data_IF_972284256055
#
_entry.id   IF_972284256055
#
_cell.length_a   1.000
_cell.length_b   1.000
_cell.length_c   1.000
_cell.angle_alpha   90.00
_cell.angle_beta   90.00
_cell.angle_gamma   90.00
#
_symmetry.space_group_name_H-M   'P 1'
#
loop_
_entity.id
_entity.type
_entity.pdbx_description
1 polymer ?
#
# COMPACT_ATOMS: atom_id res chain seq x y z
N UNK A 1 -13.48 61.19 61.86
CA UNK A 1 -15.17 61.28 61.63
C UNK A 1 -15.51 60.46 61.80
N UNK A 2 -16.48 60.22 62.89
CA UNK A 2 -17.93 59.48 63.53
C UNK A 2 -17.40 57.89 63.63
N UNK A 3 -17.54 57.15 65.09
CA UNK A 3 -18.77 57.20 65.85
C UNK A 3 -19.42 55.71 64.75
N UNK A 4 -19.97 54.41 65.61
CA UNK A 4 -20.02 54.48 67.29
C UNK A 4 -20.31 53.31 67.49
N UNK A 5 -20.09 53.12 69.22
CA UNK A 5 -20.46 51.46 69.85
C UNK A 5 -21.86 50.44 69.28
N UNK A 6 -22.10 49.41 69.51
CA UNK A 6 -22.70 48.90 70.30
C UNK A 6 -22.32 47.37 70.91
N UNK A 7 -21.80 47.19 72.15
CA UNK A 7 -22.01 46.14 72.81
C UNK A 7 -23.25 45.26 73.41
N UNK A 8 -23.50 43.89 73.18
CA UNK A 8 -24.43 43.45 73.96
C UNK A 8 -23.80 41.87 73.86
N UNK A 9 -23.85 41.23 75.15
CA UNK A 9 -23.69 40.02 75.49
C UNK A 9 -25.39 39.01 75.94
N UNK A 10 -24.96 38.12 75.30
CA UNK A 10 -26.37 37.36 75.83
C UNK A 10 -25.69 35.58 75.46
N UNK A 11 -25.56 35.47 76.77
CA UNK A 11 -25.59 33.80 77.33
C UNK A 11 -26.73 33.38 77.51
N UNK A 12 -26.75 31.66 76.27
CA UNK A 12 -27.70 31.27 76.30
C UNK A 12 -26.83 29.58 76.05
N UNK A 13 -27.34 28.60 76.60
CA UNK A 13 -26.54 27.24 77.16
C UNK A 13 -27.59 26.28 76.82
N UNK A 14 -27.42 25.11 75.85
CA UNK A 14 -28.13 24.50 75.33
C UNK A 14 -27.39 23.37 74.56
N UNK A 15 -27.62 22.24 74.19
CA UNK A 15 -27.20 20.96 74.44
C UNK A 15 -26.22 20.27 73.94
N UNK A 16 -25.64 19.32 74.64
CA UNK A 16 -24.86 17.92 74.00
C UNK A 16 -25.67 17.11 73.45
N UNK A 17 -25.01 17.11 72.29
CA UNK A 17 -24.86 15.65 71.89
C UNK A 17 -26.54 14.73 70.78
N UNK A 18 -25.84 15.52 69.62
CA UNK A 18 -26.81 14.53 68.87
C UNK A 18 -25.97 14.62 67.32
N UNK A 19 -25.93 13.04 67.35
CA UNK A 19 -24.81 12.21 66.06
C UNK A 19 -25.70 12.80 64.52
N UNK A 20 -25.02 13.67 64.11
CA UNK A 20 -25.13 14.33 62.93
C UNK A 20 -25.10 13.32 61.64
N UNK A 21 -25.84 12.51 61.68
CA UNK A 21 -26.12 11.15 60.22
C UNK A 21 -26.03 12.15 59.39
N UNK A 22 -25.08 11.80 58.87
CA UNK A 22 -24.53 12.91 57.42
C UNK A 22 -25.54 12.41 56.33
N UNK A 23 -26.65 13.05 55.62
CA UNK A 23 -27.36 12.67 54.73
C UNK A 23 -26.73 12.61 53.25
N UNK A 24 -27.09 10.43 53.24
CA UNK A 24 -26.33 10.07 51.99
C UNK A 24 -26.40 10.74 50.77
N UNK A 25 -25.46 11.14 50.24
CA UNK A 25 -25.66 12.08 49.17
C UNK A 25 -25.44 10.80 47.96
N UNK A 26 -26.75 10.48 47.79
CA UNK A 26 -26.62 9.83 46.29
C UNK A 26 -25.81 10.24 44.68
N UNK A 27 -24.61 9.28 45.12
CA UNK A 27 -23.74 9.87 43.78
C UNK A 27 -24.08 8.83 42.86
N UNK A 28 -24.77 9.40 41.54
CA UNK A 28 -25.20 8.91 40.48
C UNK A 28 -24.15 9.27 39.92
N UNK A 29 -23.71 8.17 38.98
CA UNK A 29 -22.59 7.94 37.61
C UNK A 29 -22.74 8.22 37.05
N UNK A 30 -22.11 9.92 36.68
CA UNK A 30 -22.42 10.77 35.25
C UNK A 30 -21.70 9.90 34.36
N UNK A 31 -22.25 8.96 33.34
CA UNK A 31 -21.38 8.40 32.26
C UNK A 31 -21.12 10.03 31.19
N UNK A 32 -19.48 9.80 31.75
CA UNK A 32 -18.87 10.99 30.49
C UNK A 32 -19.22 10.19 29.17
N UNK A 33 -19.80 10.68 28.14
CA UNK A 33 -19.80 10.29 26.69
C UNK A 33 -18.51 11.24 25.86
N UNK A 34 -18.32 12.14 26.57
CA UNK A 34 -17.00 13.19 26.60
C UNK A 34 -15.24 12.66 26.55
N UNK A 35 -15.26 12.04 27.75
CA UNK A 35 -13.84 11.13 27.97
C UNK A 35 -14.08 10.11 26.92
N UNK A 36 -15.21 8.89 26.69
CA UNK A 36 -15.38 8.01 26.11
C UNK A 36 -14.65 8.46 24.29
N UNK A 37 -15.35 9.53 24.10
CA UNK A 37 -15.22 9.97 22.69
C UNK A 37 -13.60 10.41 22.16
N UNK A 38 -13.01 10.85 23.49
CA UNK A 38 -11.60 11.77 23.52
C UNK A 38 -11.11 10.72 23.15
N UNK A 39 -11.07 9.29 23.65
CA UNK A 39 -10.18 7.55 23.71
C UNK A 39 -10.00 6.98 22.43
N UNK A 40 -11.88 7.49 21.80
CA UNK A 40 -11.62 6.43 20.30
C UNK A 40 -11.22 7.99 19.22
N UNK A 41 -11.25 9.02 19.20
CA UNK A 41 -10.69 10.21 18.48
C UNK A 41 -9.53 9.79 17.83
N UNK A 42 -8.23 9.41 18.03
CA UNK A 42 -6.91 8.74 17.70
C UNK A 42 -7.13 7.66 16.48
N UNK A 43 -7.68 6.89 17.31
CA UNK A 43 -8.14 5.71 15.98
C UNK A 43 -9.23 6.07 14.64
N UNK A 44 -9.96 6.86 14.93
CA UNK A 44 -10.60 7.61 14.12
C UNK A 44 -10.08 8.30 13.21
N UNK A 45 -8.96 9.11 13.52
CA UNK A 45 -7.84 10.37 12.62
C UNK A 45 -7.31 8.74 11.88
N UNK A 46 -6.70 8.36 13.08
CA UNK A 46 -5.71 6.91 12.17
C UNK A 46 -6.10 6.19 10.76
N UNK A 47 -7.45 5.82 11.19
CA UNK A 47 -8.18 5.04 10.11
C UNK A 47 -8.53 6.20 9.28
N UNK A 48 -8.95 7.08 8.93
CA UNK A 48 -8.84 7.95 7.87
C UNK A 48 -7.16 8.12 7.45
N UNK A 49 -6.72 8.43 8.04
CA UNK A 49 -5.15 8.24 7.69
C UNK A 49 -5.06 7.18 6.88
N UNK A 50 -5.01 6.04 6.58
CA UNK A 50 -4.95 4.70 6.57
C UNK A 50 -5.63 4.82 5.45
N UNK A 51 -6.85 5.35 5.17
CA UNK A 51 -7.84 5.22 3.78
C UNK A 51 -7.45 5.85 2.72
N UNK A 52 -7.04 7.09 2.99
CA UNK A 52 -6.22 8.10 2.64
C UNK A 52 -4.97 7.33 1.50
N UNK A 53 -3.85 7.33 2.51
CA UNK A 53 -3.05 6.88 1.79
C UNK A 53 -3.22 5.24 1.38
N UNK A 54 -4.28 4.83 1.40
CA UNK A 54 -4.54 3.38 0.13
C UNK A 54 -4.75 3.38 -1.08
N UNK A 55 -5.76 4.97 -0.57
CA UNK A 55 -6.75 5.67 -2.29
C UNK A 55 -5.41 5.99 -2.81
N UNK A 56 -4.36 6.75 -2.33
CA UNK A 56 -3.43 7.01 -3.39
C UNK A 56 -2.60 5.56 -3.77
N UNK A 57 -2.52 4.59 -2.95
CA UNK A 57 -1.14 3.99 -3.10
C UNK A 57 -2.09 2.70 -4.11
N UNK A 58 -3.78 2.65 -4.31
CA UNK A 58 -4.84 1.83 -5.24
C UNK A 58 -4.26 2.50 -6.58
N UNK A 59 -4.26 4.21 -6.94
CA UNK A 59 -4.14 4.90 -7.62
C UNK A 59 -2.91 4.34 -8.29
N UNK A 60 -1.81 4.72 -7.68
CA UNK A 60 -0.20 4.51 -8.02
C UNK A 60 -0.64 2.89 -8.70
N UNK A 61 -0.93 1.82 -7.90
CA UNK A 61 -0.92 0.82 -8.98
C UNK A 61 -1.73 0.42 -9.65
N UNK A 62 -2.49 0.76 -10.13
CA UNK A 62 -3.52 0.50 -11.13
C UNK A 62 -2.93 1.30 -12.73
N UNK A 63 -1.67 2.56 -12.04
CA UNK A 63 -1.40 2.95 -13.29
C UNK A 63 -0.06 2.24 -13.82
N UNK A 64 0.59 1.08 -12.63
CA UNK A 64 1.82 0.17 -13.33
C UNK A 64 1.04 -0.82 -13.94
N UNK A 65 -0.08 -1.21 -14.77
CA UNK A 65 -0.04 -1.98 -15.43
C UNK A 65 0.27 -1.81 -16.58
N UNK A 66 0.30 -0.25 -17.31
CA UNK A 66 0.83 -0.12 -18.86
C UNK A 66 2.04 -0.49 -18.88
N UNK A 67 2.92 0.45 -17.81
CA UNK A 67 4.57 0.21 -18.44
C UNK A 67 5.03 -1.22 -17.66
N UNK A 68 4.38 -2.26 -16.85
CA UNK A 68 4.88 -3.54 -16.58
C UNK A 68 4.68 -4.31 -18.26
N UNK A 69 3.39 -4.14 -18.78
CA UNK A 69 2.75 -4.90 -20.08
C UNK A 69 3.89 -4.46 -21.36
N UNK A 70 4.18 -2.98 -21.46
CA UNK A 70 5.18 -2.53 -22.17
C UNK A 70 6.90 -3.44 -21.86
N UNK A 71 6.89 -3.33 -21.30
CA UNK A 71 8.08 -4.15 -20.65
C UNK A 71 8.22 -5.06 -20.95
N UNK A 72 7.34 -5.92 -20.55
CA UNK A 72 6.84 -7.65 -20.92
C UNK A 72 6.76 -7.80 -22.56
N UNK A 73 6.50 -7.15 -23.56
CA UNK A 73 6.47 -6.38 -24.59
C UNK A 73 7.57 -6.58 -25.43
N UNK A 74 8.49 -5.44 -24.69
CA UNK A 74 10.08 -5.02 -25.24
C UNK A 74 10.98 -6.61 -25.19
N UNK A 75 10.57 -6.82 -23.47
CA UNK A 75 11.24 -7.89 -23.48
C UNK A 75 11.23 -9.05 -24.62
N UNK A 76 9.79 -9.26 -25.11
CA UNK A 76 9.04 -10.49 -26.15
C UNK A 76 10.41 -10.27 -27.24
N UNK A 77 9.86 -8.94 -27.60
CA UNK A 77 10.53 -8.59 -28.96
C UNK A 77 11.75 -8.73 -28.75
N UNK A 78 12.83 -8.61 -28.01
CA UNK A 78 14.10 -8.54 -27.68
C UNK A 78 14.37 -9.78 -27.64
N UNK A 79 14.07 -10.64 -26.85
CA UNK A 79 14.23 -12.38 -26.89
C UNK A 79 14.03 -12.75 -28.54
N UNK A 80 12.50 -12.39 -29.43
CA UNK A 80 12.66 -13.12 -30.71
C UNK A 80 13.64 -12.46 -32.24
N UNK A 81 14.12 -10.97 -31.45
CA UNK A 81 15.45 -10.64 -32.30
C UNK A 81 16.36 -11.16 -32.12
N UNK A 82 16.83 -12.12 -31.36
CA UNK A 82 18.28 -12.92 -30.65
C UNK A 82 17.65 -14.06 -30.97
N UNK A 83 16.46 -14.09 -31.27
CA UNK A 83 16.37 -15.74 -31.83
C UNK A 83 16.49 -15.76 -33.55
N UNK A 84 16.09 -14.98 -34.20
CA UNK A 84 15.80 -14.25 -35.41
C UNK A 84 17.66 -14.32 -35.75
N UNK A 85 18.68 -13.28 -35.14
CA UNK A 85 19.86 -13.34 -35.65
C UNK A 85 20.93 -14.66 -35.31
N UNK A 86 20.72 -15.65 -34.08
CA UNK A 86 21.03 -16.55 -34.06
C UNK A 86 20.39 -17.82 -35.12
N UNK A 87 19.30 -17.91 -35.37
CA UNK A 87 18.85 -18.40 -36.66
C UNK A 87 19.53 -17.86 -38.03
N UNK A 88 19.89 -16.73 -38.37
CA UNK A 88 20.33 -16.09 -39.08
C UNK A 88 21.68 -16.53 -39.56
N UNK A 89 22.90 -16.15 -38.14
CA UNK A 89 24.04 -16.92 -38.22
C UNK A 89 23.71 -18.45 -38.06
N UNK A 90 23.10 -19.07 -37.77
CA UNK A 90 22.98 -20.91 -38.41
C UNK A 90 22.79 -20.95 -40.08
N UNK A 91 22.13 -20.01 -40.21
CA UNK A 91 21.99 -20.40 -42.16
C UNK A 91 23.03 -19.87 -42.79
N UNK A 92 23.64 -18.72 -42.38
CA UNK A 92 24.57 -18.31 -42.96
C UNK A 92 25.91 -19.29 -42.98
N UNK A 93 26.71 -19.83 -41.64
CA UNK A 93 27.45 -20.59 -41.17
C UNK A 93 27.40 -22.04 -41.70
N UNK A 94 26.32 -22.18 -42.58
CA UNK A 94 26.69 -23.56 -42.75
C UNK A 94 27.81 -23.59 -43.88
N UNK A 95 28.48 -24.98 -43.50
CA UNK A 95 29.68 -25.32 -44.41
C UNK A 95 29.19 -25.33 -45.53
N UNK A 96 30.41 -26.05 -46.32
CA UNK A 96 30.43 -26.29 -47.81
C UNK A 96 29.50 -27.76 -48.11
N UNK A 97 29.60 -28.77 -46.93
CA UNK A 97 28.85 -29.83 -46.91
C UNK A 97 27.46 -29.77 -46.75
N UNK A 98 27.19 -28.86 -46.58
CA UNK A 98 25.37 -28.62 -45.90
C UNK A 98 24.59 -29.60 -47.06
N UNK A 99 23.84 -30.58 -47.06
CA UNK A 99 22.51 -31.21 -47.87
C UNK A 99 21.85 -29.85 -48.15
N UNK A 100 21.21 -29.66 -49.36
CA UNK A 100 19.97 -28.70 -50.09
C UNK A 100 18.53 -29.10 -49.11
N UNK A 101 18.50 -29.85 -48.27
CA UNK A 101 17.18 -30.19 -47.65
C UNK A 101 17.54 -30.11 -46.17
N UNK A 102 18.78 -29.76 -45.66
CA UNK A 102 18.99 -29.12 -44.52
C UNK A 102 19.16 -27.59 -44.62
N UNK A 103 19.19 -27.02 -45.47
CA UNK A 103 19.37 -25.35 -45.91
C UNK A 103 17.91 -25.42 -46.25
N UNK A 104 17.07 -25.85 -46.61
CA UNK A 104 15.85 -25.42 -46.29
C UNK A 104 15.33 -25.79 -44.91
N UNK A 105 15.30 -26.72 -44.43
CA UNK A 105 14.71 -26.87 -42.79
C UNK A 105 15.52 -25.11 -42.27
N UNK A 106 16.65 -25.28 -41.97
CA UNK A 106 16.94 -23.89 -41.85
C UNK A 106 16.22 -22.18 -42.33
N UNK A 107 16.40 -22.56 -43.01
CA UNK A 107 15.85 -21.51 -44.01
C UNK A 107 13.74 -21.35 -43.53
N UNK A 108 13.22 -22.47 -43.73
CA UNK A 108 12.12 -22.20 -43.38
C UNK A 108 11.87 -21.69 -41.39
N UNK A 109 12.23 -22.09 -40.67
CA UNK A 109 12.66 -21.81 -39.04
C UNK A 109 13.15 -20.45 -39.18
N UNK A 110 13.92 -19.62 -40.01
CA UNK A 110 14.23 -18.40 -40.06
C UNK A 110 13.14 -17.42 -40.74
N UNK A 111 12.32 -18.05 -42.11
CA UNK A 111 11.45 -17.61 -42.62
C UNK A 111 10.46 -17.13 -41.26
N UNK A 112 10.20 -18.49 -40.71
CA UNK A 112 8.89 -17.92 -39.18
C UNK A 112 9.42 -17.24 -37.75
N UNK A 113 10.81 -17.46 -38.08
CA UNK A 113 11.51 -16.59 -36.48
C UNK A 113 11.08 -15.11 -37.10
N UNK A 114 11.42 -14.71 -38.30
CA UNK A 114 11.30 -13.07 -39.12
C UNK A 114 9.62 -12.90 -38.92
N UNK A 115 8.51 -13.69 -39.42
CA UNK A 115 7.30 -13.66 -39.59
C UNK A 115 6.90 -13.12 -37.64
N UNK A 116 7.37 -13.92 -36.84
CA UNK A 116 6.83 -13.73 -35.62
C UNK A 116 7.51 -12.29 -34.87
N UNK A 117 8.84 -12.41 -35.46
CA UNK A 117 9.55 -10.98 -34.98
C UNK A 117 8.78 -9.77 -35.82
N UNK A 118 8.10 -10.11 -37.13
CA UNK A 118 7.37 -8.56 -37.12
C UNK A 118 6.14 -8.42 -36.52
N UNK A 119 5.66 -9.35 -36.14
CA UNK A 119 4.28 -9.52 -34.95
C UNK A 119 4.33 -8.73 -34.16
N UNK A 120 5.36 -9.47 -33.14
CA UNK A 120 5.54 -8.73 -32.12
C UNK A 120 6.60 -7.25 -31.85
N UNK A 121 7.74 -7.24 -33.03
CA UNK A 121 7.33 -5.64 -33.09
C UNK A 121 6.10 -4.72 -33.76
N UNK A 122 5.48 -5.28 -34.52
CA UNK A 122 3.90 -4.40 -34.51
C UNK A 122 3.08 -4.08 -33.08
N UNK A 123 3.58 -5.42 -32.51
CA UNK A 123 2.39 -5.12 -30.98
C UNK A 123 3.45 -4.31 -30.51
N UNK A 124 4.71 -4.37 -30.42
CA UNK A 124 5.70 -3.27 -29.41
C UNK A 124 5.65 -2.08 -29.46
N UNK A 125 5.17 -1.67 -31.48
CA UNK A 125 5.10 -0.65 -31.43
C UNK A 125 3.69 0.38 -30.98
N UNK A 126 2.64 -0.63 -31.72
CA UNK A 126 1.43 0.02 -31.63
C UNK A 126 0.36 -0.62 -30.66
N UNK A 127 0.82 -1.47 -29.83
CA UNK A 127 0.11 -2.34 -28.94
C UNK A 127 -0.37 -3.36 -29.44
N UNK A 128 -1.56 -3.72 -28.49
CA UNK A 128 -3.00 -4.83 -28.85
C UNK A 128 -3.54 -4.36 -30.23
N UNK A 129 -3.65 -3.56 -30.50
CA UNK A 129 -4.62 -2.86 -31.73
C UNK A 129 -3.72 -3.56 -33.20
N UNK A 130 -2.57 -3.51 -32.69
CA UNK A 130 -1.70 -4.27 -34.02
C UNK A 130 -2.31 -6.16 -34.84
N UNK A 131 -3.08 -6.34 -33.41
CA UNK A 131 -3.11 -7.55 -33.60
C UNK A 131 -4.87 -7.48 -34.16
N UNK A 132 -5.13 -8.27 -35.25
CA UNK A 132 -6.75 -8.64 -35.20
C UNK A 132 -7.07 -9.45 -33.92
N UNK A 133 -8.70 -10.03 -33.56
CA UNK A 133 -9.47 -10.38 -32.37
C UNK A 133 -8.21 -11.87 -32.17
N UNK A 134 -8.67 -12.37 -33.70
CA UNK A 134 -8.31 -14.03 -33.70
C UNK A 134 -7.08 -14.01 -33.18
N UNK A 135 -6.26 -13.08 -33.96
CA UNK A 135 -4.55 -13.14 -33.71
C UNK A 135 -4.37 -12.91 -31.81
N UNK A 136 -5.20 -12.22 -31.13
CA UNK A 136 -5.07 -11.38 -29.78
C UNK A 136 -5.63 -12.84 -29.13
N UNK A 137 -7.12 -13.76 -29.90
CA UNK A 137 -7.11 -14.70 -29.07
C UNK A 137 -5.84 -16.12 -28.81
N UNK A 138 -5.44 -16.22 -29.84
CA UNK A 138 -3.98 -17.29 -30.33
C UNK A 138 -2.72 -16.73 -29.14
N UNK A 139 -2.83 -15.29 -28.84
CA UNK A 139 -1.80 -14.32 -28.07
C UNK A 139 -2.08 -13.71 -26.57
N UNK A 140 -2.55 -14.22 -25.90
CA UNK A 140 -3.17 -13.66 -25.13
C UNK A 140 -2.25 -12.80 -23.88
N UNK A 141 -1.35 -13.31 -24.02
CA UNK A 141 -0.55 -12.01 -23.06
C UNK A 141 0.27 -10.87 -23.69
N UNK A 142 -0.68 -10.44 -25.14
CA UNK A 142 -0.86 -9.04 -25.62
C UNK A 142 -2.03 -8.29 -25.12
N UNK A 143 -2.76 -8.88 -24.45
CA UNK A 143 -4.45 -8.36 -24.06
C UNK A 143 -4.12 -7.18 -23.17
N UNK A 144 -2.38 -7.09 -22.47
CA UNK A 144 -2.57 -6.09 -21.56
C UNK A 144 -1.76 -4.55 -22.07
N UNK A 145 -0.96 -4.95 -23.20
CA UNK A 145 0.00 -3.55 -24.14
C UNK A 145 -1.34 -3.13 -25.04
N UNK A 146 -2.48 -2.57 -24.44
CA UNK A 146 -3.07 -1.74 -24.79
C UNK A 146 -2.61 -0.42 -25.48
N UNK A 147 -1.29 -0.11 -25.35
CA UNK A 147 -0.56 1.38 -25.91
C UNK A 147 0.74 0.46 -26.01
N UNK A 148 1.47 1.18 -27.68
CA UNK A 148 2.30 0.62 -27.97
C UNK A 148 3.74 1.98 -27.20
N UNK A 149 5.02 1.07 -27.63
CA UNK A 149 6.28 2.25 -27.12
C UNK A 149 6.06 3.47 -27.89
N UNK A 150 5.02 3.56 -29.31
CA UNK A 150 5.27 4.49 -30.42
C UNK A 150 3.92 5.45 -29.90
N UNK A 151 3.60 5.26 -28.88
CA UNK A 151 2.15 6.51 -28.16
C UNK A 151 2.91 7.69 -27.98
N UNK A 152 2.67 8.40 -28.27
CA UNK A 152 2.28 10.28 -28.46
C UNK A 152 2.86 10.40 -26.98
N UNK A 153 3.81 11.10 -26.33
CA UNK A 153 3.88 11.73 -25.16
C UNK A 153 4.53 10.60 -23.95
N UNK A 154 4.57 9.19 -25.10
CA UNK A 154 5.17 8.21 -23.87
C UNK A 154 7.07 8.36 -23.90
N UNK A 155 7.65 7.72 -23.04
CA UNK A 155 9.24 7.79 -22.84
C UNK A 155 9.53 7.13 -24.43
N UNK A 156 8.71 5.85 -24.65
CA UNK A 156 9.15 5.22 -25.71
C UNK A 156 9.24 5.48 -26.81
N UNK A 157 8.25 6.87 -27.67
CA UNK A 157 8.28 7.85 -28.38
C UNK A 157 9.22 8.28 -28.52
N UNK A 158 9.44 8.95 -27.19
CA UNK A 158 10.92 9.86 -27.13
C UNK A 158 12.28 9.30 -27.32
N UNK A 159 11.91 7.94 -27.44
CA UNK A 159 13.52 7.31 -27.33
C UNK A 159 13.52 6.58 -29.10
N UNK A 160 12.12 6.51 -30.13
CA UNK A 160 12.08 6.26 -31.01
C UNK A 160 12.06 7.16 -32.24
N UNK A 161 11.37 8.43 -31.50
CA UNK A 161 11.29 9.81 -32.83
C UNK A 161 11.65 10.88 -31.76
N UNK A 162 12.51 10.75 -30.54
CA UNK A 162 12.17 12.36 -29.85
C UNK A 162 13.80 12.99 -29.70
N UNK A 163 14.54 12.09 -29.75
CA UNK A 163 16.29 11.88 -29.94
C UNK A 163 16.16 12.73 -31.65
N UNK A 164 16.61 13.34 -31.67
CA UNK A 164 16.90 13.84 -32.95
C UNK A 164 18.53 12.93 -33.66
N UNK A 165 19.08 13.40 -34.54
CA UNK A 165 20.20 12.51 -35.07
C UNK A 165 21.19 12.30 -34.08
N UNK A 166 20.94 11.20 -33.09
CA UNK A 166 21.48 10.99 -31.66
C UNK A 166 22.05 9.58 -32.05
N UNK A 167 23.32 9.46 -32.08
CA UNK A 167 24.14 8.11 -32.32
C UNK A 167 23.68 7.42 -31.31
N UNK A 168 23.35 6.36 -32.01
CA UNK A 168 22.43 5.01 -31.66
C UNK A 168 23.24 3.50 -31.15
N UNK A 169 24.84 3.95 -31.82
CA UNK A 169 25.86 2.75 -31.34
C UNK A 169 26.14 2.43 -30.35
N UNK A 170 26.50 1.35 -30.00
CA UNK A 170 26.38 0.60 -28.62
C UNK A 170 27.99 1.43 -27.90
N UNK A 171 29.01 1.86 -29.10
CA UNK A 171 30.09 3.09 -28.80
C UNK A 171 29.82 3.91 -29.39
N UNK A 172 30.25 5.43 -28.79
CA UNK A 172 29.64 6.70 -29.37
C UNK A 172 30.71 7.04 -30.43
N UNK A 173 31.88 6.07 -30.44
CA UNK A 173 33.22 6.42 -32.00
C UNK A 173 32.64 5.35 -32.53
N UNK A 174 31.73 4.73 -32.65
CA UNK A 174 31.70 3.46 -34.22
C UNK A 174 30.51 4.66 -35.08
N UNK A 175 29.56 5.91 -34.36
CA UNK A 175 29.22 6.55 -35.34
C UNK A 175 29.57 7.11 -36.76
N UNK A 176 28.97 7.07 -37.96
CA UNK A 176 29.51 7.25 -39.16
C UNK A 176 29.23 8.34 -39.32
N UNK A 177 30.30 9.01 -39.97
CA UNK A 177 29.91 11.02 -40.34
C UNK A 177 28.79 10.99 -41.31
N UNK A 178 27.97 12.20 -41.58
CA UNK A 178 26.69 12.56 -42.17
C UNK A 178 27.03 12.18 -43.26
N UNK A 179 28.25 11.91 -44.01
CA UNK A 179 28.30 11.81 -45.46
C UNK A 179 28.77 10.61 -45.57
N UNK A 180 28.69 9.52 -44.83
CA UNK A 180 28.67 7.92 -45.28
C UNK A 180 27.23 7.47 -45.26
N UNK A 181 27.87 6.66 -46.35
CA UNK A 181 26.34 6.34 -47.13
C UNK A 181 25.53 5.38 -45.78
N UNK A 182 25.72 5.19 -44.69
CA UNK A 182 25.57 3.77 -43.89
C UNK A 182 25.16 5.01 -42.72
N UNK A 183 25.54 6.73 -42.92
CA UNK A 183 25.01 7.63 -41.66
C UNK A 183 23.68 7.32 -40.91
N UNK A 184 22.77 7.45 -41.61
CA UNK A 184 21.28 6.92 -41.43
C UNK A 184 20.99 5.46 -41.01
N UNK A 185 22.03 4.33 -40.45
CA UNK A 185 21.67 3.43 -40.01
C UNK A 185 22.52 3.87 -38.47
N UNK A 186 23.85 4.70 -38.68
CA UNK A 186 24.05 5.15 -37.09
C UNK A 186 22.96 6.21 -35.93
N UNK A 187 22.40 6.49 -36.74
CA UNK A 187 21.54 7.99 -36.44
C UNK A 187 20.38 7.76 -36.30
N UNK A 188 19.58 7.63 -37.45
CA UNK A 188 18.15 7.48 -37.37
C UNK A 188 17.22 6.32 -37.46
N UNK A 189 18.22 5.21 -37.82
CA UNK A 189 17.61 3.44 -37.47
C UNK A 189 18.90 2.64 -36.85
N UNK A 190 18.59 2.45 -35.53
CA UNK A 190 18.65 1.09 -35.03
C UNK A 190 20.26 0.45 -35.42
N UNK A 191 21.28 0.08 -34.32
CA UNK A 191 21.16 -0.99 -34.00
C UNK A 191 19.80 -1.27 -33.75
N UNK A 192 19.23 -2.38 -33.91
CA UNK A 192 17.76 -2.76 -33.32
C UNK A 192 17.76 -3.18 -31.89
N UNK A 193 19.09 -3.76 -31.86
CA UNK A 193 19.51 -4.16 -30.22
C UNK A 193 19.65 -2.78 -29.56
N UNK A 194 20.36 -2.05 -29.87
CA UNK A 194 20.35 -0.55 -28.99
C UNK A 194 19.34 0.03 -28.94
N UNK A 195 18.57 0.02 -29.79
CA UNK A 195 17.14 0.91 -29.11
C UNK A 195 15.92 -0.18 -28.86
N UNK A 196 16.37 -1.85 -28.69
CA UNK A 196 15.50 -1.75 -27.67
C UNK A 196 16.22 -2.74 -26.21
N UNK A 197 17.35 -2.36 -26.35
CA UNK A 197 18.20 -2.10 -25.01
C UNK A 197 17.77 -0.47 -24.01
N UNK A 198 17.82 0.08 -24.88
CA UNK A 198 17.12 1.74 -24.60
C UNK A 198 15.64 1.65 -23.93
N UNK A 199 15.17 0.69 -25.01
CA UNK A 199 13.52 0.65 -24.78
C UNK A 199 13.49 -0.15 -23.31
N UNK A 200 14.03 -0.99 -22.93
CA UNK A 200 13.80 -1.89 -22.05
C UNK A 200 14.38 -1.14 -20.80
N UNK A 201 15.67 -0.65 -20.81
CA UNK A 201 16.26 0.29 -19.60
C UNK A 201 15.28 0.99 -19.17
N UNK A 202 14.72 2.38 -20.07
CA UNK A 202 13.67 3.20 -19.78
C UNK A 202 12.25 2.58 -19.22
N UNK A 203 11.95 1.67 -19.92
CA UNK A 203 10.64 0.82 -18.70
C UNK A 203 10.94 0.33 -17.71
N UNK A 204 11.60 -0.34 -17.85
CA UNK A 204 12.66 -1.05 -16.16
C UNK A 204 12.89 0.15 -15.17
N UNK A 205 13.69 1.28 -15.42
CA UNK A 205 13.49 2.34 -14.91
C UNK A 205 12.13 2.97 -14.51
N UNK A 206 10.89 3.12 -15.56
CA UNK A 206 10.11 3.09 -14.53
C UNK A 206 9.40 2.75 -13.81
N UNK A 207 9.28 1.31 -14.45
CA UNK A 207 8.94 0.46 -13.23
C UNK A 207 9.68 0.10 -11.66
N UNK A 208 10.84 0.48 -11.94
CA UNK A 208 11.31 -0.05 -10.95
C UNK A 208 10.83 1.46 -9.93
N UNK A 209 10.85 2.76 -10.17
CA UNK A 209 10.83 4.59 -10.02
C UNK A 209 9.55 3.95 -9.01
N UNK A 210 8.12 3.28 -9.62
CA UNK A 210 6.68 3.52 -9.08
C UNK A 210 6.57 2.06 -8.04
N UNK A 211 7.60 1.46 -8.03
CA UNK A 211 7.28 0.05 -6.69
C UNK A 211 8.51 0.91 -5.87
N UNK A 212 9.61 1.44 -5.63
CA UNK A 212 10.21 2.16 -4.80
C UNK A 212 9.44 3.16 -4.12
N UNK A 213 8.33 3.92 -5.23
CA UNK A 213 7.52 5.30 -4.46
C UNK A 213 6.48 4.09 -3.71
N UNK A 214 6.09 3.27 -4.23
CA UNK A 214 4.92 2.71 -3.28
C UNK A 214 5.40 2.29 -1.97
N UNK A 215 6.45 1.61 -2.07
CA UNK A 215 7.34 1.57 -1.21
C UNK A 215 7.72 2.43 -0.23
N UNK A 216 8.09 3.25 -0.12
CA UNK A 216 8.01 4.41 0.38
C UNK A 216 6.96 5.00 1.16
N UNK A 217 5.45 4.76 0.98
CA UNK A 217 4.38 5.10 1.43
C UNK A 217 4.54 4.32 2.48
N UNK A 218 4.43 2.78 2.19
CA UNK A 218 4.30 1.43 3.10
C UNK A 218 5.20 2.01 3.80
N UNK A 219 6.43 2.18 3.93
CA UNK A 219 7.75 2.62 5.41
C UNK A 219 6.67 3.94 5.99
N UNK A 220 6.18 4.98 5.29
CA UNK A 220 6.03 5.92 6.09
C UNK A 220 4.32 5.73 6.79
N UNK A 221 3.49 4.72 6.25
CA UNK A 221 2.48 4.39 7.02
C UNK A 221 2.93 3.60 8.00
N UNK A 222 3.61 2.81 8.10
CA UNK A 222 4.26 1.88 9.49
C UNK A 222 4.97 2.74 10.00
N UNK A 223 5.50 3.79 10.12
CA UNK A 223 6.63 4.79 11.18
C UNK A 223 5.38 5.30 11.75
N UNK A 224 4.15 6.11 10.86
CA UNK A 224 3.64 6.51 11.72
C UNK A 224 2.33 5.79 12.92
N UNK A 225 2.16 4.58 12.39
CA UNK A 225 1.40 3.71 12.57
C UNK A 225 2.01 3.47 14.33
N UNK A 226 3.08 3.18 14.60
CA UNK A 226 3.97 2.80 15.70
C UNK A 226 4.13 4.10 16.42
N UNK A 227 4.35 5.21 15.96
CA UNK A 227 4.41 6.44 16.47
C UNK A 227 3.33 6.42 17.21
N UNK A 228 1.73 6.84 16.44
CA UNK A 228 0.71 6.82 16.96
C UNK A 228 0.53 5.46 18.04
N UNK A 229 0.50 4.45 17.86
CA UNK A 229 0.31 3.56 19.07
C UNK A 229 1.15 3.89 20.09
N UNK A 230 2.20 4.37 20.31
CA UNK A 230 3.38 4.23 21.03
C UNK A 230 2.61 5.92 21.81
N UNK A 231 2.27 7.01 21.01
CA UNK A 231 1.78 8.43 22.11
C UNK A 231 0.29 7.39 22.47
N UNK A 232 -0.15 6.97 21.97
CA UNK A 232 -1.90 6.28 22.63
C UNK A 232 -1.54 5.80 23.87
N UNK A 233 -0.73 4.47 23.77
CA UNK A 233 -0.02 4.30 24.95
C UNK A 233 0.04 4.81 26.11
N UNK A 234 1.12 5.74 25.87
CA UNK A 234 1.90 6.48 27.03
C UNK A 234 0.81 8.07 27.25
N UNK A 235 -0.15 8.55 26.04
CA UNK A 235 -1.10 9.76 26.86
C UNK A 235 -2.47 9.24 27.20
N UNK A 236 -3.08 7.85 26.50
CA UNK A 236 -4.33 8.07 27.11
C UNK A 236 -4.47 6.38 27.63
N UNK A 237 -3.90 5.50 27.45
CA UNK A 237 -4.26 4.23 27.79
C UNK A 237 -3.47 3.97 29.62
N UNK A 238 -2.47 4.47 29.40
CA UNK A 238 -1.98 4.42 30.78
C UNK A 238 -2.11 5.34 31.91
N UNK A 239 -2.46 6.53 31.88
CA UNK A 239 -3.66 6.99 32.70
C UNK A 239 -4.53 6.86 32.75
N UNK A 240 -5.29 6.32 31.48
CA UNK A 240 -6.78 5.83 31.91
C UNK A 240 -6.99 4.40 32.57
N UNK A 241 -5.48 3.71 32.35
CA UNK A 241 -5.45 2.36 33.66
C UNK A 241 -5.44 2.87 34.47
N UNK A 242 -4.30 3.77 35.41
CA UNK A 242 -4.07 4.28 36.49
C UNK A 242 -5.38 4.79 37.45
N UNK A 243 -5.83 5.59 36.69
CA UNK A 243 -7.07 6.04 37.19
C UNK A 243 -8.14 4.89 37.63
N UNK A 244 -8.11 4.00 36.18
CA UNK A 244 -9.75 3.04 36.42
C UNK A 244 -9.03 1.68 37.72
N UNK A 245 -7.62 1.81 37.60
CA UNK A 245 -7.10 0.90 39.01
C UNK A 245 -7.14 1.48 40.26
N UNK A 246 -7.00 3.12 40.44
CA UNK A 246 -7.12 3.36 41.85
C UNK A 246 -9.04 3.73 42.04
N UNK A 247 -9.62 3.80 41.15
CA UNK A 247 -11.60 3.75 41.80
C UNK A 247 -11.39 2.02 41.85
N UNK A 248 -10.97 1.01 40.64
CA UNK A 248 -11.46 -0.10 41.32
C UNK A 248 -10.95 -0.79 42.76
N UNK A 249 -9.62 -0.10 43.26
CA UNK A 249 -9.09 -0.52 44.49
C UNK A 249 -10.16 0.52 45.34
N UNK A 250 -10.63 1.49 45.22
CA UNK A 250 -11.85 2.25 45.99
C UNK A 250 -12.73 1.42 46.21
N UNK A 251 -13.55 1.05 45.14
CA UNK A 251 -14.56 0.47 45.26
C UNK A 251 -14.30 -0.85 45.88
N UNK A 252 -13.36 -1.74 46.01
CA UNK A 252 -12.83 -2.81 46.55
C UNK A 252 -13.15 -2.51 47.92
N UNK A 253 -12.50 -1.70 48.40
CA UNK A 253 -12.42 -1.01 49.83
C UNK A 253 -13.82 -0.50 50.48
N UNK A 254 -14.46 -0.10 49.56
CA UNK A 254 -16.04 0.13 50.35
C UNK A 254 -16.77 -0.98 50.08
N UNK A 255 -17.14 -1.78 49.13
CA UNK A 255 -17.58 -3.20 49.21
C UNK A 255 -16.63 -4.05 50.78
N UNK A 256 -16.21 -4.34 51.17
CA UNK A 256 -15.33 -4.71 52.09
C UNK A 256 -15.72 -4.01 53.40
N UNK A 257 -16.32 -2.66 53.29
CA UNK A 257 -16.65 -2.42 54.45
C UNK A 257 -18.38 -2.39 54.57
N UNK A 258 -18.91 -3.45 53.30
CA UNK A 258 -20.34 -3.30 53.89
C UNK A 258 -20.78 -4.00 54.93
N UNK A 259 -21.32 -3.85 56.13
CA UNK A 259 -21.58 -4.68 57.15
C UNK A 259 -22.44 -6.01 56.61
N UNK A 260 -22.26 -7.18 56.81
CA UNK A 260 -22.71 -8.61 56.94
C UNK A 260 -24.56 -8.55 56.21
N UNK A 261 -24.97 -7.34 57.36
CA UNK A 261 -26.17 -7.38 56.33
C UNK A 261 -27.29 -7.16 54.83
N UNK A 262 -25.86 -6.25 54.05
CA UNK A 262 -25.76 -6.20 53.26
C UNK A 262 -25.63 -6.73 51.94
N UNK A 263 -25.04 -8.31 52.25
CA UNK A 263 -24.51 -9.01 51.62
C UNK A 263 -25.62 -10.06 51.09
N UNK A 264 -26.27 -9.43 50.05
CA UNK A 264 -27.35 -9.93 49.26
C UNK A 264 -27.09 -11.29 49.07
N UNK A 265 -26.17 -11.81 48.47
CA UNK A 265 -25.79 -13.01 48.43
C UNK A 265 -26.04 -14.21 49.31
N UNK A 266 -25.31 -13.55 50.70
CA UNK A 266 -25.14 -14.44 52.12
C UNK A 266 -26.60 -14.55 52.56
N UNK A 267 -27.35 -13.36 52.42
CA UNK A 267 -29.10 -13.47 52.61
C UNK A 267 -29.30 -14.43 51.73
N UNK A 268 -29.91 -14.38 50.55
CA UNK A 268 -30.15 -15.03 49.60
C UNK A 268 -29.84 -16.28 50.09
N UNK A 269 -28.42 -16.87 50.04
CA UNK A 269 -28.06 -18.24 50.90
C UNK A 269 -28.22 -18.45 51.89
N UNK A 270 -28.47 -17.53 53.25
CA UNK A 270 -29.30 -18.08 54.36
C UNK A 270 -30.23 -18.32 53.85
N UNK A 271 -31.40 -17.33 53.01
CA UNK A 271 -32.67 -17.28 52.59
C UNK A 271 -33.11 -19.28 52.16
N UNK A 272 -32.26 -18.96 51.12
CA UNK A 272 -32.43 -20.61 50.13
C UNK A 272 -32.35 -21.74 51.37
N UNK A 273 -30.55 -21.55 51.69
CA UNK A 273 -30.29 -22.39 53.10
C UNK A 273 -31.59 -22.69 54.53
N UNK A 274 -31.97 -21.28 54.90
CA UNK A 274 -33.76 -21.79 55.30
C UNK A 274 -34.38 -22.10 55.09
N UNK A 275 -35.00 -22.13 53.56
CA UNK A 275 -35.59 -22.89 53.14
C UNK A 275 -35.12 -24.52 52.89
N UNK A 276 -34.88 -25.21 53.89
CA UNK A 276 -34.63 -26.92 53.97
C UNK A 276 -35.43 -27.52 53.48
N UNK A 277 -35.88 -28.80 52.72
CA UNK A 277 -36.54 -29.48 52.62
C UNK A 277 -37.55 -29.75 53.42
N UNK A 278 -38.46 -29.51 53.66
CA UNK A 278 -39.18 -29.68 55.11
C UNK A 278 -40.96 -29.28 54.93
N UNK A 279 -41.90 -29.01 53.92
CA UNK A 279 -43.26 -29.52 53.87
C UNK A 279 -43.55 -29.65 52.45
N UNK A 280 -42.98 -30.52 51.76
CA UNK A 280 -43.98 -31.52 51.51
C UNK A 280 -44.90 -32.42 51.60
N UNK A 281 -45.97 -32.08 52.10
CA UNK A 281 -46.96 -32.49 52.74
C UNK A 281 -48.46 -31.88 51.96
#
# INVERSE_FOLDING_TARGET
MHSMFKATSSFLMRPSGASKVHPSTRRSLQRSYNAALWLVWPYVLWGVLVVALNAVRYESLTSMSTPISLLNVVDIAMIRFHRCHLSCVQYVFQGPSSSPAQRQVLWQSLATEVMLLKEEWEVMVNGNKALTPTQLAESPHFNLAVAGVSTPGSEGAAILYGQGPVCMALLADTCLPPDHPYYQYTVNEADLEGGMVALNAAFLAMVKGMYENTTMLHVVQFVLSVLLAGAFYIFMLRPFLRETSSESRRIAELLAQLPPELEVEGLVVKAIASVGPGTAL
#
